data_IF_234307336941
#
_entry.id   IF_234307336941
#
_cell.length_a   1.000
_cell.length_b   1.000
_cell.length_c   1.000
_cell.angle_alpha   90.00
_cell.angle_beta   90.00
_cell.angle_gamma   90.00
#
_symmetry.space_group_name_H-M   'P 1'
#
loop_
_entity.id
_entity.type
_entity.pdbx_description
1 polymer ?
#
# COMPACT_ATOMS: atom_id res chain seq x y z
N UNK A 1 -74.98 20.30 -20.99
CA UNK A 1 -74.49 18.91 -21.54
C UNK A 1 -73.10 19.48 -21.46
N UNK A 2 -72.43 19.06 -20.11
CA UNK A 2 -70.78 19.33 -19.67
C UNK A 2 -70.12 18.24 -19.79
N UNK A 3 -69.36 17.58 -20.39
CA UNK A 3 -68.21 16.51 -20.81
C UNK A 3 -67.38 16.81 -19.86
N UNK A 4 -67.31 16.10 -18.20
CA UNK A 4 -65.88 15.71 -17.33
C UNK A 4 -64.85 14.55 -18.11
N UNK A 5 -64.24 15.04 -18.60
CA UNK A 5 -62.56 13.87 -18.59
C UNK A 5 -62.25 13.88 -17.80
N UNK A 6 -62.28 12.89 -16.98
CA UNK A 6 -61.77 12.34 -16.38
C UNK A 6 -60.14 11.81 -16.83
N UNK A 7 -59.19 12.37 -15.89
CA UNK A 7 -57.83 12.16 -16.32
C UNK A 7 -57.39 11.35 -15.39
N UNK A 8 -57.37 9.66 -15.64
CA UNK A 8 -56.44 8.68 -14.63
C UNK A 8 -55.44 8.82 -14.69
N UNK A 9 -54.94 9.24 -13.71
CA UNK A 9 -53.11 9.50 -13.39
C UNK A 9 -52.85 7.91 -13.21
N UNK A 10 -52.28 7.26 -13.69
CA UNK A 10 -51.42 5.72 -13.42
C UNK A 10 -49.97 6.09 -12.42
N UNK A 11 -50.25 6.09 -10.97
CA UNK A 11 -48.90 6.09 -10.18
C UNK A 11 -48.26 4.65 -10.19
N UNK A 12 -47.20 4.64 -11.58
CA UNK A 12 -46.01 3.86 -11.33
C UNK A 12 -45.70 3.46 -10.38
N UNK A 13 -45.68 2.72 -8.98
CA UNK A 13 -44.95 3.25 -7.90
C UNK A 13 -43.80 1.61 -8.43
N UNK A 14 -42.43 2.26 -8.22
CA UNK A 14 -40.84 0.90 -8.39
C UNK A 14 -41.31 -0.07 -8.02
N UNK A 15 -41.49 -0.89 -7.95
CA UNK A 15 -41.69 -2.01 -7.34
C UNK A 15 -40.64 -2.37 -6.69
N UNK A 16 -40.15 -2.53 -5.60
CA UNK A 16 -38.26 -2.92 -4.87
C UNK A 16 -37.98 -4.27 -5.52
N UNK A 17 -36.89 -4.21 -6.28
CA UNK A 17 -36.26 -5.13 -6.58
C UNK A 17 -35.79 -6.38 -5.35
N UNK A 18 -36.71 -7.32 -5.53
CA UNK A 18 -36.36 -8.36 -4.87
C UNK A 18 -35.39 -9.05 -4.62
N UNK A 19 -34.00 -8.44 -3.99
CA UNK A 19 -33.05 -9.14 -3.71
C UNK A 19 -33.09 -10.54 -3.20
N UNK A 20 -32.14 -11.59 -3.81
CA UNK A 20 -32.40 -12.51 -3.49
C UNK A 20 -31.05 -12.94 -3.11
N UNK A 21 -31.07 -13.76 -2.05
CA UNK A 21 -29.77 -14.91 -1.45
C UNK A 21 -29.13 -15.82 -2.11
N UNK A 22 -27.98 -15.28 -2.72
CA UNK A 22 -27.38 -16.58 -3.45
C UNK A 22 -26.49 -17.28 -3.08
N UNK A 23 -26.25 -18.49 -3.18
CA UNK A 23 -25.81 -19.50 -1.82
C UNK A 23 -24.26 -19.80 -2.36
N UNK A 24 -23.39 -19.49 -1.79
CA UNK A 24 -21.99 -19.52 -1.86
C UNK A 24 -21.63 -21.54 -3.07
N UNK A 25 -20.84 -21.44 -4.19
CA UNK A 25 -20.44 -22.74 -4.20
C UNK A 25 -19.05 -22.89 -3.63
N UNK A 26 -18.77 -23.95 -3.62
CA UNK A 26 -17.53 -24.66 -3.13
C UNK A 26 -15.95 -24.59 -4.10
N UNK A 27 -15.25 -24.42 -2.96
CA UNK A 27 -13.56 -24.54 -3.56
C UNK A 27 -13.61 -24.71 -4.61
N UNK A 28 -12.77 -23.72 -5.51
CA UNK A 28 -12.24 -25.00 -6.82
C UNK A 28 -10.67 -25.35 -6.77
N UNK A 29 -10.34 -26.71 -6.83
CA UNK A 29 -8.90 -27.62 -6.37
C UNK A 29 -7.82 -26.57 -7.12
N UNK A 30 -7.72 -26.02 -6.61
CA UNK A 30 -6.24 -24.81 -6.78
C UNK A 30 -4.98 -25.63 -7.59
N UNK A 31 -4.59 -25.54 -8.79
CA UNK A 31 -3.32 -24.40 -8.91
C UNK A 31 -2.68 -23.70 -8.28
N UNK A 32 -1.68 -23.71 -7.38
CA UNK A 32 -1.19 -22.16 -7.31
C UNK A 32 -1.02 -21.55 -8.23
N UNK A 33 -1.68 -20.07 -8.71
CA UNK A 33 -1.64 -19.54 -9.38
C UNK A 33 -0.64 -18.70 -9.07
N UNK A 34 0.27 -18.02 -10.27
CA UNK A 34 1.41 -17.30 -9.95
C UNK A 34 0.25 -15.94 -9.95
N UNK A 35 0.72 -14.70 -9.07
CA UNK A 35 -0.17 -13.83 -8.79
C UNK A 35 0.06 -13.22 -10.28
N UNK A 36 -0.93 -12.29 -10.61
CA UNK A 36 -0.97 -11.98 -12.08
C UNK A 36 0.30 -10.63 -11.91
N UNK A 37 0.79 -10.31 -13.25
CA UNK A 37 1.71 -9.34 -13.14
C UNK A 37 0.85 -8.17 -13.15
N UNK A 38 1.30 -6.99 -12.70
CA UNK A 38 0.89 -5.78 -12.31
C UNK A 38 1.44 -4.28 -13.12
N UNK A 39 0.66 -3.32 -13.79
CA UNK A 39 1.29 -2.53 -14.49
C UNK A 39 0.22 -1.19 -14.19
N UNK A 40 0.13 -0.23 -14.86
CA UNK A 40 -0.50 1.27 -14.37
C UNK A 40 -1.21 1.26 -15.92
N UNK A 41 -2.70 1.43 -16.11
CA UNK A 41 -3.24 2.44 -16.61
C UNK A 41 -4.49 3.30 -16.33
N UNK A 42 -4.83 4.39 -16.54
CA UNK A 42 -5.44 5.41 -16.27
C UNK A 42 -5.86 6.09 -15.17
N UNK A 43 -4.36 6.18 -14.28
CA UNK A 43 -4.49 6.63 -12.99
C UNK A 43 -4.21 5.65 -11.98
N UNK A 44 -4.52 3.97 -12.21
CA UNK A 44 -4.57 2.96 -11.86
C UNK A 44 -3.89 1.83 -11.86
N UNK A 45 -3.46 1.61 -10.76
CA UNK A 45 -2.76 -0.12 -10.71
C UNK A 45 -4.07 -1.12 -11.48
N UNK A 46 -3.30 -1.98 -12.31
CA UNK A 46 -4.34 -2.82 -13.37
C UNK A 46 -3.82 -4.17 -13.76
N UNK A 47 -4.40 -5.47 -13.46
CA UNK A 47 -3.85 -6.43 -13.52
C UNK A 47 -3.40 -6.83 -15.25
N UNK A 48 -2.88 -8.91 -15.25
CA UNK A 48 -2.91 -8.62 -16.63
C UNK A 48 -4.28 -9.00 -17.44
N UNK A 49 -5.22 -8.94 -16.91
CA UNK A 49 -6.33 -9.17 -17.28
C UNK A 49 -7.10 -7.89 -17.86
N UNK A 50 -6.53 -6.91 -17.56
CA UNK A 50 -7.16 -5.38 -17.53
C UNK A 50 -8.05 -4.94 -16.68
N UNK A 51 -8.20 -5.17 -15.43
CA UNK A 51 -8.78 -5.36 -13.72
C UNK A 51 -7.97 -4.13 -13.39
N UNK A 52 -8.92 -3.36 -12.85
CA UNK A 52 -8.01 -2.77 -11.69
C UNK A 52 -7.87 -3.21 -10.34
N UNK A 53 -6.86 -2.86 -10.07
CA UNK A 53 -6.32 -4.17 -8.50
C UNK A 53 -6.08 -2.72 -7.24
N UNK A 54 -6.54 -2.99 -6.42
CA UNK A 54 -6.59 -2.51 -5.01
C UNK A 54 -5.88 -3.36 -4.08
N UNK A 55 -4.59 -2.84 -3.35
CA UNK A 55 -3.80 -3.61 -2.70
C UNK A 55 -3.93 -2.80 -1.04
N UNK A 56 -3.92 -3.88 -0.23
CA UNK A 56 -4.13 -3.61 1.30
C UNK A 56 -3.08 -4.47 2.18
N UNK A 57 -2.52 -4.17 2.56
CA UNK A 57 -1.52 -4.42 3.50
C UNK A 57 -0.76 -4.06 5.07
N UNK A 58 0.78 -4.38 4.75
CA UNK A 58 1.17 -4.09 6.38
C UNK A 58 2.67 -3.66 5.75
N UNK A 59 3.29 -3.09 6.61
CA UNK A 59 4.64 -3.15 6.27
C UNK A 59 5.30 -3.99 7.33
N UNK A 60 6.34 -4.45 6.98
CA UNK A 60 7.52 -5.29 7.87
C UNK A 60 8.52 -5.53 7.58
N UNK A 61 9.13 -4.70 8.84
CA UNK A 61 11.15 -4.19 8.82
C UNK A 61 11.84 -4.90 9.43
N UNK A 62 11.59 -6.39 9.12
CA UNK A 62 12.47 -7.48 9.64
C UNK A 62 13.53 -7.80 8.93
N UNK A 63 13.59 -7.17 7.91
CA UNK A 63 14.91 -7.44 7.14
C UNK A 63 15.95 -6.28 7.43
N UNK A 64 15.38 -5.50 8.16
CA UNK A 64 16.48 -3.99 8.42
C UNK A 64 17.97 -4.45 9.60
N UNK A 65 18.29 -3.65 9.52
CA UNK A 65 19.96 -4.15 10.48
C UNK A 65 19.54 -3.50 11.45
N UNK A 66 18.30 -3.16 12.35
CA UNK A 66 17.63 -2.58 13.07
C UNK A 66 17.79 -3.17 14.52
N UNK A 67 18.40 -2.64 15.76
CA UNK A 67 17.90 -3.06 16.84
C UNK A 67 16.90 -3.18 17.70
N UNK A 68 16.10 -2.57 16.86
CA UNK A 68 14.35 -2.78 17.40
C UNK A 68 13.64 -3.31 15.99
N UNK A 69 14.56 -4.17 15.08
CA UNK A 69 13.85 -5.02 13.90
C UNK A 69 13.01 -6.62 14.80
N UNK A 70 11.89 -6.70 14.99
CA UNK A 70 11.26 -7.77 14.98
C UNK A 70 11.72 -9.05 14.79
N UNK A 71 11.37 -9.83 14.94
CA UNK A 71 11.85 -11.54 14.23
C UNK A 71 11.10 -11.86 12.98
N UNK A 72 12.03 -12.31 12.23
CA UNK A 72 11.98 -12.65 10.60
C UNK A 72 10.39 -13.06 10.34
N UNK A 73 9.81 -12.72 9.34
CA UNK A 73 8.40 -13.47 9.25
C UNK A 73 8.34 -14.75 8.98
N UNK A 74 7.00 -15.20 9.53
CA UNK A 74 6.68 -16.91 9.48
C UNK A 74 5.60 -17.31 8.59
N UNK A 75 5.33 -18.18 8.40
CA UNK A 75 4.32 -18.46 7.56
C UNK A 75 2.98 -18.39 8.29
N UNK A 76 2.92 -18.74 9.71
CA UNK A 76 1.57 -17.96 10.51
C UNK A 76 1.14 -16.62 10.32
N UNK A 77 2.33 -15.68 10.24
CA UNK A 77 2.36 -14.07 9.81
C UNK A 77 1.64 -14.27 8.19
N UNK A 78 2.25 -14.62 7.32
CA UNK A 78 1.44 -14.54 6.07
C UNK A 78 -0.05 -15.43 6.02
N UNK A 79 0.10 -16.79 6.45
CA UNK A 79 -1.32 -17.22 6.85
C UNK A 79 -2.48 -16.54 7.57
N UNK A 80 -1.70 -15.56 8.56
CA UNK A 80 -2.92 -14.52 9.39
C UNK A 80 -3.59 -13.00 8.08
N UNK A 81 -2.36 -12.78 7.47
CA UNK A 81 -2.41 -11.41 6.98
C UNK A 81 -3.21 -12.08 5.51
N UNK A 82 -2.89 -13.21 4.98
CA UNK A 82 -4.02 -14.04 4.07
C UNK A 82 -5.31 -14.36 4.43
N UNK A 83 -5.86 -14.88 5.27
CA UNK A 83 -6.99 -14.94 6.26
C UNK A 83 -7.69 -13.77 6.59
N UNK A 84 -7.09 -12.92 7.09
CA UNK A 84 -7.68 -11.05 7.20
C UNK A 84 -8.07 -10.71 6.03
N UNK A 85 -7.81 -11.39 4.80
CA UNK A 85 -8.04 -10.40 3.53
C UNK A 85 -7.24 -9.80 2.43
N UNK A 86 -6.00 -9.30 3.51
CA UNK A 86 -4.96 -8.53 2.89
C UNK A 86 -4.19 -9.12 1.69
N UNK A 87 -3.61 -8.56 0.86
CA UNK A 87 -2.69 -8.90 -0.23
C UNK A 87 -1.76 -8.73 -0.97
N UNK A 88 -0.81 -7.47 0.01
CA UNK A 88 0.04 -7.00 0.09
C UNK A 88 1.04 -6.75 0.75
N UNK A 89 2.49 -7.05 0.82
CA UNK A 89 3.50 -6.43 2.27
C UNK A 89 4.69 -5.63 1.20
N UNK A 90 4.43 -4.30 1.96
CA UNK A 90 5.70 -3.58 1.69
C UNK A 90 6.55 -4.00 2.66
N UNK A 91 7.61 -4.17 2.25
CA UNK A 91 9.13 -5.16 2.43
C UNK A 91 10.28 -4.35 2.77
N UNK A 92 10.23 -3.15 3.65
CA UNK A 92 11.83 -2.64 3.77
C UNK A 92 13.53 -3.61 3.88
N UNK A 93 14.15 -3.40 2.42
CA UNK A 93 15.59 -3.82 2.39
C UNK A 93 16.52 -2.70 3.01
N UNK A 94 17.45 -3.12 2.98
CA UNK A 94 18.94 -2.26 4.03
C UNK A 94 19.87 -2.33 2.54
N UNK A 95 20.08 -0.91 2.07
CA UNK A 95 20.90 -0.73 1.29
C UNK A 95 22.57 -1.45 1.93
N UNK A 96 22.80 -0.70 3.20
CA UNK A 96 23.93 -0.96 4.12
C UNK A 96 23.91 -3.07 4.14
N UNK A 97 23.04 -3.57 4.25
CA UNK A 97 23.31 -5.30 4.03
C UNK A 97 23.16 -5.63 2.87
N UNK A 98 22.37 -5.08 1.62
CA UNK A 98 22.66 -5.36 0.09
C UNK A 98 24.06 -4.89 0.01
N UNK A 99 24.87 -3.74 0.32
CA UNK A 99 26.09 -3.51 -0.29
C UNK A 99 26.99 -3.02 0.99
N UNK A 100 27.28 -4.28 1.78
CA UNK A 100 27.86 -3.60 2.78
C UNK A 100 29.44 -2.76 2.59
N UNK A 101 30.12 -3.11 1.62
CA UNK A 101 31.43 -2.53 1.01
C UNK A 101 31.36 -2.23 -0.24
N UNK A 102 31.67 -0.89 -0.60
CA UNK A 102 31.48 -0.51 -2.40
C UNK A 102 31.74 -1.15 -3.22
N UNK A 103 31.04 -1.57 -4.21
CA UNK A 103 31.06 -2.27 -5.18
C UNK A 103 30.88 -4.32 -4.77
N UNK A 104 30.58 -4.29 -3.73
CA UNK A 104 30.34 -5.57 -3.49
C UNK A 104 28.96 -6.27 -3.00
N UNK A 105 28.41 -6.84 -3.55
CA UNK A 105 26.54 -7.10 -3.28
C UNK A 105 26.79 -8.12 -2.41
N UNK A 106 25.97 -8.50 -1.47
CA UNK A 106 25.30 -9.48 -0.73
C UNK A 106 24.45 -10.31 -1.17
N UNK A 107 24.95 -11.59 -1.85
CA UNK A 107 23.78 -12.61 -2.51
C UNK A 107 23.00 -13.29 -1.27
N UNK A 108 24.31 -13.31 0.10
CA UNK A 108 23.30 -14.04 0.79
C UNK A 108 22.21 -12.99 1.92
N UNK A 109 21.99 -11.64 1.94
CA UNK A 109 21.18 -10.51 2.67
C UNK A 109 20.23 -11.32 1.11
N UNK A 110 20.68 -11.02 -0.24
CA UNK A 110 19.23 -10.57 -0.93
C UNK A 110 18.39 -12.38 -0.98
N UNK A 111 19.24 -13.25 -0.58
CA UNK A 111 18.57 -14.96 -1.10
C UNK A 111 17.34 -14.62 0.68
N UNK A 112 17.79 -13.65 1.35
CA UNK A 112 17.18 -13.72 2.76
C UNK A 112 15.82 -12.91 2.12
N UNK A 113 15.85 -11.84 1.57
CA UNK A 113 14.64 -11.59 0.59
C UNK A 113 13.81 -12.39 -0.20
N UNK A 114 15.04 -13.09 -1.04
CA UNK A 114 13.62 -13.14 -1.88
C UNK A 114 12.73 -15.09 -0.60
N UNK A 115 13.65 -15.46 -0.12
CA UNK A 115 13.07 -16.28 0.75
C UNK A 115 11.92 -15.87 1.55
N UNK A 116 11.88 -14.45 1.80
CA UNK A 116 10.49 -13.69 2.86
C UNK A 116 9.34 -13.26 1.56
N UNK A 117 10.09 -13.28 0.12
CA UNK A 117 9.38 -12.59 -1.25
C UNK A 117 8.27 -14.71 -1.30
N UNK A 118 9.16 -15.36 -1.26
CA UNK A 118 8.81 -16.92 -1.53
C UNK A 118 7.85 -16.89 -0.72
N UNK A 119 8.20 -16.92 0.54
CA UNK A 119 6.77 -17.14 1.71
C UNK A 119 5.42 -16.24 1.68
N UNK A 120 5.68 -14.93 1.37
CA UNK A 120 4.47 -14.25 0.92
C UNK A 120 3.94 -14.76 -0.03
N UNK A 121 4.58 -14.81 -1.23
CA UNK A 121 3.88 -15.20 -2.58
C UNK A 121 2.81 -16.40 -2.12
N UNK A 122 3.62 -17.39 -1.48
CA UNK A 122 3.03 -18.53 -1.33
C UNK A 122 1.63 -19.15 -0.59
N UNK A 123 1.18 -17.59 -0.20
CA UNK A 123 0.06 -16.72 0.24
C UNK A 123 -0.70 -15.90 -0.57
N UNK A 124 -0.12 -15.74 -1.30
CA UNK A 124 -1.67 -14.89 -2.41
C UNK A 124 -0.93 -13.29 -2.25
N UNK A 125 0.03 -13.15 -1.19
CA UNK A 125 0.63 -11.79 -1.16
C UNK A 125 1.96 -11.18 -2.05
N UNK A 126 1.26 -9.92 -2.89
CA UNK A 126 2.58 -8.88 -3.57
C UNK A 126 3.33 -9.12 -2.40
N UNK A 127 4.49 -8.70 -3.07
CA UNK A 127 5.58 -8.01 -2.16
C UNK A 127 5.90 -6.65 -3.49
N UNK A 128 6.01 -5.10 -1.84
CA UNK A 128 6.47 -3.88 -2.62
C UNK A 128 8.02 -4.45 -2.43
N UNK A 129 9.39 -4.08 -2.90
CA UNK A 129 10.34 -3.82 -2.03
C UNK A 129 10.66 -2.67 -1.79
N UNK A 130 10.67 -2.39 -0.79
CA UNK A 130 11.33 -0.96 0.02
C UNK A 130 12.76 -0.46 0.07
N UNK A 131 12.96 0.56 -0.57
CA UNK A 131 15.04 0.50 -0.06
C UNK A 131 14.78 1.71 0.81
N UNK A 132 14.78 0.92 2.05
CA UNK A 132 14.36 1.83 3.18
C UNK A 132 15.25 3.29 3.97
N UNK A 133 15.20 4.23 4.59
CA UNK A 133 15.94 4.64 5.30
C UNK A 133 15.51 5.23 6.51
N UNK A 134 15.95 5.35 7.71
CA UNK A 134 15.67 5.97 8.91
C UNK A 134 16.85 6.48 9.32
N UNK A 135 17.38 7.89 9.51
CA UNK A 135 18.33 8.22 9.99
C UNK A 135 19.65 8.32 9.61
N UNK A 136 19.18 7.79 8.38
CA UNK A 136 20.45 7.52 6.87
C UNK A 136 21.18 6.55 7.30
N UNK A 137 21.69 6.01 8.09
CA UNK A 137 22.61 4.82 8.34
C UNK A 137 22.56 4.17 9.61
N UNK A 138 22.60 2.71 9.32
CA UNK A 138 23.16 1.80 10.60
C UNK A 138 23.83 2.50 11.50
N UNK A 139 24.72 3.32 10.73
CA UNK A 139 26.28 3.92 11.97
C UNK A 139 25.85 5.10 12.25
N UNK A 140 24.53 5.72 12.16
CA UNK A 140 23.94 6.76 12.93
C UNK A 140 22.95 6.48 14.22
N UNK A 141 22.62 4.79 14.12
CA UNK A 141 21.65 3.84 14.91
C UNK A 141 20.40 4.11 14.15
N UNK A 142 20.19 3.99 12.80
CA UNK A 142 19.19 4.32 12.02
C UNK A 142 19.09 2.60 10.88
N UNK A 143 18.48 3.05 9.61
CA UNK A 143 18.72 1.65 8.58
C UNK A 143 19.08 2.90 7.13
N UNK A 144 19.20 2.19 6.06
CA UNK A 144 19.38 2.60 5.01
C UNK A 144 21.14 1.97 4.43
N UNK A 145 21.90 3.71 4.31
CA UNK A 145 23.02 3.91 3.53
C UNK A 145 23.89 2.79 4.46
N UNK A 146 25.45 2.12 3.70
CA UNK A 146 26.22 1.65 3.95
C UNK A 146 27.28 2.61 4.90
N UNK A 147 28.52 2.27 5.47
CA UNK A 147 29.02 2.89 6.52
C UNK A 147 29.89 3.48 5.12
N UNK A 148 30.36 3.02 4.20
CA UNK A 148 31.51 3.80 3.56
C UNK A 148 30.52 5.24 2.32
N UNK A 149 29.09 4.53 2.74
CA UNK A 149 28.13 6.23 2.09
C UNK A 149 27.56 6.71 3.69
N UNK A 150 28.76 7.06 4.28
CA UNK A 150 28.34 8.06 5.50
C UNK A 150 29.14 9.21 5.24
N UNK A 151 29.42 10.10 5.69
CA UNK A 151 30.07 11.49 6.27
C UNK A 151 30.99 11.47 7.40
N UNK A 152 31.29 9.69 7.85
CA UNK A 152 32.30 9.65 9.91
C UNK A 152 32.44 10.64 10.29
N UNK A 153 33.12 11.51 9.40
CA UNK A 153 34.11 12.26 10.51
C UNK A 153 33.37 13.76 10.94
N UNK A 154 32.15 14.04 10.76
CA UNK A 154 31.24 14.79 10.98
C UNK A 154 30.77 14.33 12.38
N UNK A 155 30.26 14.96 13.49
CA UNK A 155 29.79 14.42 14.59
C UNK A 155 28.22 14.08 14.61
N UNK A 156 27.72 13.11 15.00
CA UNK A 156 26.47 12.77 14.91
C UNK A 156 25.71 13.19 16.32
N UNK A 157 24.65 12.95 16.52
CA UNK A 157 23.68 13.10 17.77
C UNK A 157 23.17 12.84 17.72
N UNK A 158 23.53 11.55 18.82
CA UNK A 158 22.97 10.35 19.43
C UNK A 158 21.39 10.62 19.50
N UNK A 159 20.88 9.39 19.43
CA UNK A 159 19.24 9.38 19.49
C UNK A 159 18.92 9.68 21.04
N UNK A 160 17.83 10.64 21.36
CA UNK A 160 17.27 11.16 22.60
C UNK A 160 15.89 10.58 22.67
N UNK A 161 15.59 11.11 23.79
CA UNK A 161 13.59 10.81 23.80
C UNK A 161 13.08 11.24 23.12
N UNK A 162 13.44 11.34 21.80
CA UNK A 162 13.05 12.22 20.99
C UNK A 162 13.41 11.85 19.94
N UNK A 163 13.62 10.61 19.05
CA UNK A 163 14.55 10.32 18.14
C UNK A 163 13.94 10.74 16.60
N UNK A 164 13.46 10.84 16.28
CA UNK A 164 12.57 12.09 14.64
C UNK A 164 13.37 12.93 15.11
N UNK A 165 12.91 14.05 15.86
CA UNK A 165 13.46 15.26 16.16
C UNK A 165 14.62 15.69 16.12
N UNK A 166 15.49 14.72 17.05
CA UNK A 166 17.21 15.10 17.23
C UNK A 166 17.76 14.66 15.82
N UNK A 167 16.97 13.19 15.41
CA UNK A 167 17.94 12.72 14.04
C UNK A 167 18.04 14.17 12.64
N UNK A 168 16.91 15.00 12.56
CA UNK A 168 16.72 15.78 11.67
C UNK A 168 17.62 16.76 12.37
N UNK A 169 18.68 16.85 13.07
CA UNK A 169 19.04 18.06 13.81
C UNK A 169 20.70 17.60 13.60
N UNK A 170 21.00 16.46 13.74
CA UNK A 170 22.41 15.95 13.26
C UNK A 170 23.01 15.87 11.97
N UNK A 171 24.61 16.63 12.39
CA UNK A 171 25.28 17.51 11.18
C UNK A 171 25.83 16.25 10.66
N UNK A 172 26.07 14.96 10.96
CA UNK A 172 26.51 14.07 10.42
C UNK A 172 25.25 13.63 9.57
N UNK A 173 24.12 12.76 9.76
CA UNK A 173 22.92 12.85 9.22
C UNK A 173 22.79 13.48 8.05
N UNK A 174 22.70 15.33 7.86
CA UNK A 174 22.27 16.37 7.33
C UNK A 174 23.56 16.53 6.08
N UNK A 175 24.64 16.46 6.27
CA UNK A 175 25.70 16.28 5.56
C UNK A 175 25.54 14.96 4.48
N UNK A 176 25.53 13.81 5.08
CA UNK A 176 25.73 12.77 4.02
C UNK A 176 24.29 12.54 3.53
N UNK A 177 23.30 13.32 3.87
CA UNK A 177 21.97 13.35 2.87
C UNK A 177 22.31 14.32 2.18
N UNK A 178 22.84 15.65 2.79
CA UNK A 178 23.05 16.65 1.31
C UNK A 178 24.15 15.92 0.07
N UNK A 179 25.52 15.44 0.67
CA UNK A 179 26.28 14.40 -0.35
C UNK A 179 25.43 13.50 -0.99
N UNK A 180 24.41 12.90 -0.59
CA UNK A 180 23.97 11.84 -1.47
C UNK A 180 23.03 12.95 -2.46
N UNK A 181 22.04 14.15 -2.31
CA UNK A 181 21.44 14.63 -3.27
C UNK A 181 22.27 15.31 -4.19
N UNK A 182 23.39 16.09 -3.82
CA UNK A 182 24.04 17.16 -4.35
C UNK A 182 25.20 15.92 -5.37
N UNK A 183 25.60 15.56 -5.24
CA UNK A 183 26.33 14.63 -5.98
C UNK A 183 26.25 12.85 -6.58
N UNK A 184 26.74 12.73 -7.93
CA UNK A 184 26.29 11.40 -8.87
C UNK A 184 27.28 10.35 -7.88
N UNK A 185 27.69 10.28 -7.20
CA UNK A 185 28.60 9.19 -6.78
C UNK A 185 28.23 7.98 -6.01
N UNK A 186 27.26 8.47 -4.92
CA UNK A 186 26.46 8.00 -4.22
C UNK A 186 25.38 7.46 -5.01
N UNK A 187 24.80 8.00 -5.67
CA UNK A 187 23.46 7.99 -6.44
C UNK A 187 23.85 6.69 -7.62
N UNK A 188 25.16 6.49 -7.94
CA UNK A 188 25.27 5.61 -9.12
C UNK A 188 25.43 4.47 -8.42
N UNK A 189 25.87 4.54 -7.05
CA UNK A 189 26.28 2.99 -6.46
C UNK A 189 24.81 2.58 -6.20
N UNK A 190 23.73 3.26 -5.54
CA UNK A 190 22.89 3.16 -5.05
C UNK A 190 21.65 2.55 -6.14
N UNK A 191 22.36 3.25 -7.57
CA UNK A 191 21.28 2.50 -8.38
C UNK A 191 21.54 1.02 -9.11
N UNK A 192 23.08 1.29 -8.70
CA UNK A 192 23.42 -0.37 -9.03
C UNK A 192 23.27 -1.20 -8.65
N UNK A 193 23.21 -1.29 -7.08
CA UNK A 193 22.86 -2.02 -5.78
C UNK A 193 20.91 -2.12 -6.39
N UNK A 194 20.29 -1.16 -6.84
CA UNK A 194 18.67 -1.24 -7.19
C UNK A 194 18.59 -2.32 -8.55
N UNK A 195 19.73 -2.33 -9.48
CA UNK A 195 19.99 -3.36 -10.44
C UNK A 195 20.50 -4.73 -9.83
N UNK A 196 21.07 -4.56 -9.09
CA UNK A 196 21.25 -6.07 -8.19
C UNK A 196 19.72 -6.81 -7.90
N UNK A 197 19.28 -5.84 -7.17
CA UNK A 197 18.14 -6.47 -6.37
C UNK A 197 17.11 -6.79 -7.88
N UNK A 198 16.62 -5.78 -9.13
CA UNK A 198 15.51 -6.04 -9.75
C UNK A 198 16.29 -7.13 -11.14
N UNK A 199 17.46 -7.43 -11.15
CA UNK A 199 18.17 -8.73 -11.67
C UNK A 199 17.43 -10.12 -11.09
N UNK A 200 17.53 -9.97 -9.97
CA UNK A 200 16.91 -10.90 -8.93
C UNK A 200 15.42 -11.05 -9.46
N UNK A 201 14.67 -10.47 -9.32
CA UNK A 201 13.19 -10.60 -9.30
C UNK A 201 12.85 -10.20 -10.60
N UNK A 202 12.88 -10.23 -11.83
CA UNK A 202 12.49 -9.17 -12.80
C UNK A 202 11.35 -9.97 -13.35
N UNK A 203 11.51 -11.31 -12.82
CA UNK A 203 10.85 -12.58 -13.90
C UNK A 203 9.98 -13.15 -12.69
N UNK A 204 9.69 -11.96 -11.36
CA UNK A 204 9.03 -12.79 -10.46
C UNK A 204 7.44 -11.75 -10.22
N UNK A 205 6.37 -12.53 -11.02
CA UNK A 205 5.23 -11.62 -10.83
C UNK A 205 4.65 -11.58 -9.38
N UNK A 206 5.20 -12.12 -8.71
CA UNK A 206 4.72 -12.06 -6.96
C UNK A 206 5.35 -10.40 -6.69
N UNK A 207 6.64 -9.94 -6.44
CA UNK A 207 7.00 -8.71 -6.76
C UNK A 207 6.26 -7.62 -7.44
N UNK A 208 5.25 -6.88 -6.69
CA UNK A 208 4.62 -6.17 -7.00
C UNK A 208 5.19 -4.81 -7.98
N UNK A 209 6.20 -4.29 -6.78
CA UNK A 209 7.65 -3.05 -7.38
C UNK A 209 8.71 -3.28 -6.89
N UNK A 210 9.12 -1.90 -7.11
CA UNK A 210 10.07 -1.39 -6.64
C UNK A 210 9.70 -0.11 -5.57
N UNK A 211 9.78 0.16 -4.48
CA UNK A 211 9.78 1.61 -3.68
C UNK A 211 11.60 2.11 -3.59
N UNK A 212 11.26 3.24 -4.54
CA UNK A 212 13.00 3.61 -4.78
C UNK A 212 13.65 4.25 -3.79
N UNK A 213 12.95 4.79 -3.20
CA UNK A 213 13.96 5.52 -2.09
C UNK A 213 13.29 5.90 -0.52
N UNK A 214 12.74 4.88 0.51
CA UNK A 214 11.75 5.37 1.64
C UNK A 214 12.29 6.90 2.44
N UNK A 215 10.95 7.73 2.06
CA UNK A 215 10.94 9.16 3.01
C UNK A 215 12.28 9.82 2.76
N UNK A 216 12.45 10.08 1.34
CA UNK A 216 13.17 11.10 0.88
C UNK A 216 12.89 12.39 1.54
N UNK A 217 14.23 13.22 2.17
CA UNK A 217 13.84 14.60 2.76
C UNK A 217 14.91 15.52 2.27
N UNK A 218 14.54 16.78 2.21
CA UNK A 218 15.36 17.89 1.18
C UNK A 218 16.32 18.27 2.62
N UNK A 219 16.05 18.10 3.54
CA UNK A 219 16.97 18.83 4.95
C UNK A 219 18.41 18.52 4.46
N UNK A 220 19.31 19.18 4.43
CA UNK A 220 19.36 20.66 5.14
C UNK A 220 19.47 21.67 3.49
N UNK A 221 18.63 20.78 2.39
CA UNK A 221 18.42 21.71 1.14
C UNK A 221 17.28 22.36 1.42
N UNK A 222 16.86 23.42 0.48
CA UNK A 222 15.73 24.05 0.59
C UNK A 222 14.33 23.44 0.33
N UNK A 223 13.38 22.82 1.14
CA UNK A 223 12.47 21.91 0.98
C UNK A 223 11.39 22.50 -0.21
N UNK A 224 11.22 23.49 -0.09
CA UNK A 224 10.32 24.44 -1.04
C UNK A 224 10.28 23.61 -2.63
N UNK A 225 11.51 23.10 -2.83
CA UNK A 225 11.89 23.18 -4.48
C UNK A 225 12.69 21.70 -4.34
N UNK A 226 12.75 21.07 -3.81
CA UNK A 226 13.26 19.95 -3.41
C UNK A 226 12.95 18.42 -4.41
N UNK A 227 11.34 18.24 -4.31
CA UNK A 227 10.91 17.31 -5.39
C UNK A 227 11.98 17.70 -6.51
N UNK A 228 11.39 19.19 -6.82
CA UNK A 228 11.52 19.71 -8.86
C UNK A 228 13.10 19.18 -8.98
N UNK A 229 13.73 20.05 -7.95
CA UNK A 229 15.23 20.02 -8.90
C UNK A 229 15.87 18.90 -8.29
N UNK A 230 15.71 18.25 -7.49
CA UNK A 230 16.78 17.20 -6.98
C UNK A 230 16.35 15.84 -6.63
N UNK A 231 14.92 15.61 -6.55
CA UNK A 231 14.26 14.64 -6.14
C UNK A 231 13.47 13.90 -7.54
N UNK A 232 12.88 14.47 -8.30
CA UNK A 232 12.27 13.92 -9.36
C UNK A 232 13.25 13.69 -10.29
N UNK A 233 14.26 14.51 -10.68
CA UNK A 233 15.47 14.32 -11.49
C UNK A 233 16.38 13.05 -11.06
N UNK A 234 16.34 12.46 -9.87
CA UNK A 234 16.67 11.55 -9.26
C UNK A 234 15.87 10.40 -9.89
N UNK A 235 14.21 10.61 -9.32
CA UNK A 235 13.68 9.91 -9.90
C UNK A 235 13.69 9.01 -11.57
N UNK A 236 13.93 9.87 -12.36
CA UNK A 236 13.57 10.11 -13.88
C UNK A 236 15.02 8.92 -14.03
N UNK A 237 15.95 9.28 -13.32
CA UNK A 237 17.64 8.45 -13.44
C UNK A 237 17.12 7.09 -13.09
N UNK A 238 17.18 6.88 -11.65
CA UNK A 238 16.55 5.53 -11.24
C UNK A 238 15.61 4.59 -12.00
N UNK A 239 14.34 5.39 -12.38
CA UNK A 239 13.64 4.56 -13.14
C UNK A 239 13.82 4.20 -14.74
N UNK A 240 14.91 4.70 -15.37
CA UNK A 240 15.94 4.74 -16.20
C UNK A 240 16.82 3.29 -16.05
N UNK A 241 17.83 3.39 -14.82
CA UNK A 241 18.69 2.70 -14.80
C UNK A 241 17.72 1.10 -14.20
N UNK A 242 16.81 1.22 -13.35
CA UNK A 242 16.16 0.52 -13.38
C UNK A 242 15.59 -0.60 -13.97
N UNK A 243 14.94 0.28 -15.07
CA UNK A 243 13.60 -0.77 -15.89
C UNK A 243 14.70 -0.77 -17.26
N UNK A 244 16.20 -0.41 -17.27
CA UNK A 244 17.08 -1.09 -18.33
C UNK A 244 17.31 -2.65 -17.79
N UNK A 245 17.05 -3.27 -16.70
CA UNK A 245 17.65 -4.38 -15.98
C UNK A 245 16.21 -5.36 -15.51
N UNK A 246 15.06 -4.76 -15.62
CA UNK A 246 13.64 -4.88 -15.35
C UNK A 246 12.58 -3.89 -15.47
N UNK A 247 11.98 -4.10 -17.06
CA UNK A 247 10.93 -3.66 -17.39
C UNK A 247 9.62 -3.88 -17.11
N UNK A 248 9.12 -5.41 -16.02
CA UNK A 248 8.02 -5.81 -15.89
C UNK A 248 7.50 -4.77 -14.19
N UNK A 249 8.43 -4.49 -13.44
CA UNK A 249 8.17 -4.03 -12.33
C UNK A 249 7.21 -2.72 -12.11
N UNK A 250 6.18 -2.52 -11.37
CA UNK A 250 5.66 -0.80 -11.45
C UNK A 250 6.94 -0.49 -10.17
N UNK A 251 7.14 0.78 -10.67
CA UNK A 251 7.90 2.26 -10.06
C UNK A 251 7.03 3.23 -8.62
N UNK A 252 7.22 2.57 -6.89
CA UNK A 252 7.09 3.73 -6.52
C UNK A 252 7.55 4.61 -6.00
N UNK A 253 7.35 6.03 -5.82
CA UNK A 253 7.73 6.81 -5.78
C UNK A 253 6.89 8.12 -4.58
N UNK A 254 8.34 8.75 -3.70
CA UNK A 254 7.45 8.99 -2.76
C UNK A 254 7.40 10.89 -2.94
N UNK A 255 6.83 11.94 -2.17
CA UNK A 255 7.31 13.02 -2.23
C UNK A 255 8.57 13.30 -1.18
N UNK A 256 8.87 14.82 -0.85
CA UNK A 256 9.40 15.08 0.47
C UNK A 256 8.71 14.87 1.95
N UNK A 257 9.81 13.87 2.38
CA UNK A 257 8.90 13.63 3.51
C UNK A 257 9.03 14.47 4.91
N UNK A 258 8.92 15.73 4.45
CA UNK A 258 8.50 16.46 5.66
C UNK A 258 7.29 16.80 5.82
N UNK A 259 6.25 15.82 5.55
CA UNK A 259 4.64 15.59 6.06
C UNK A 259 3.93 16.64 5.11
N UNK A 260 3.25 16.94 5.96
CA UNK A 260 2.13 17.81 5.33
C UNK A 260 2.53 19.59 5.19
N UNK A 261 3.24 19.59 4.17
CA UNK A 261 4.02 20.64 3.92
C UNK A 261 3.81 20.60 2.21
N UNK A 262 3.34 21.77 2.20
CA UNK A 262 3.65 21.93 0.22
C UNK A 262 4.57 21.27 -0.27
N UNK A 263 4.57 20.45 -1.48
CA UNK A 263 5.31 20.17 -2.10
C UNK A 263 5.75 20.32 -3.24
N UNK A 264 6.63 20.23 -4.22
CA UNK A 264 6.94 20.93 -5.32
C UNK A 264 7.10 19.90 -6.57
N UNK A 265 5.54 18.50 -6.39
CA UNK A 265 5.99 17.48 -7.08
C UNK A 265 5.73 18.12 -8.87
N UNK A 266 6.53 17.27 -9.87
CA UNK A 266 6.62 17.72 -11.41
C UNK A 266 5.90 16.35 -12.07
N UNK A 267 5.24 16.51 -13.37
CA UNK A 267 5.22 15.40 -14.01
C UNK A 267 6.38 14.44 -14.52
N UNK A 268 6.29 13.25 -14.13
CA UNK A 268 6.99 11.68 -14.74
C UNK A 268 6.86 11.35 -15.62
N UNK A 269 7.81 11.28 -16.54
CA UNK A 269 6.94 10.68 -17.86
C UNK A 269 7.52 9.04 -17.89
N UNK A 270 7.56 8.04 -16.93
CA UNK A 270 7.55 6.36 -16.83
C UNK A 270 6.32 5.69 -17.06
N UNK A 271 6.79 4.65 -17.56
CA UNK A 271 5.86 3.52 -17.12
C UNK A 271 5.34 3.07 -16.02
N UNK A 272 4.25 2.17 -15.55
CA UNK A 272 4.17 1.57 -14.17
C UNK A 272 4.36 2.42 -13.41
N UNK A 273 4.04 3.81 -13.17
CA UNK A 273 4.37 4.75 -12.18
C UNK A 273 3.50 4.58 -11.15
N UNK A 274 3.83 4.45 -9.55
CA UNK A 274 2.53 4.51 -8.93
C UNK A 274 3.34 5.16 -7.46
N UNK A 275 2.51 6.77 -7.39
CA UNK A 275 2.55 7.45 -6.22
C UNK A 275 2.89 7.27 -5.01
N UNK A 276 3.36 6.73 -3.95
CA UNK A 276 3.32 6.27 -3.08
C UNK A 276 3.56 6.62 -1.67
N UNK A 277 2.28 8.36 -1.39
CA UNK A 277 2.75 9.37 -0.78
C UNK A 277 2.53 7.99 1.07
N UNK A 278 3.52 8.80 2.54
CA UNK A 278 3.22 8.01 3.35
C UNK A 278 2.14 9.18 4.28
N UNK A 279 1.04 8.99 4.82
CA UNK A 279 -0.10 9.86 5.62
C UNK A 279 0.57 9.49 7.33
N UNK A 280 0.57 10.42 7.72
CA UNK A 280 0.59 10.68 9.72
C UNK A 280 0.22 12.01 10.04
N UNK A 281 -0.48 12.35 9.18
CA UNK A 281 -1.59 13.55 9.28
C UNK A 281 -1.94 13.43 10.52
N UNK A 282 -1.79 14.59 11.53
CA UNK A 282 -2.30 14.72 13.45
C UNK A 282 -1.72 13.76 13.97
N UNK A 283 -0.65 13.01 13.24
CA UNK A 283 -0.18 11.47 14.55
C UNK A 283 1.00 12.26 15.04
N UNK A 284 2.09 12.60 14.35
CA UNK A 284 3.63 12.44 14.53
C UNK A 284 3.49 13.87 15.71
N UNK A 285 4.78 14.34 15.76
CA UNK A 285 5.10 15.49 16.76
C UNK A 285 5.12 16.75 16.38
N UNK A 286 4.21 17.73 17.08
CA UNK A 286 3.02 17.14 18.27
C UNK A 286 1.63 16.33 17.90
N UNK A 287 1.27 15.29 18.29
CA UNK A 287 0.09 14.76 17.68
C UNK A 287 -1.35 16.22 18.20
N UNK A 288 -1.66 16.55 16.78
CA UNK A 288 -2.64 17.27 16.87
C UNK A 288 -4.27 16.90 16.59
N UNK A 289 -4.47 15.53 15.60
CA UNK A 289 -5.89 14.97 15.52
C UNK A 289 -6.54 15.09 16.92
N UNK A 290 -7.51 15.87 17.10
CA UNK A 290 -8.55 16.01 17.75
C UNK A 290 -10.20 15.06 17.44
N UNK A 291 -10.49 14.37 16.42
CA UNK A 291 -11.21 13.74 16.13
C UNK A 291 -11.83 14.06 14.35
N UNK A 292 -11.29 15.45 13.79
CA UNK A 292 -11.71 15.76 13.03
C UNK A 292 -11.73 15.47 11.86
N UNK A 293 -11.74 14.92 11.07
CA UNK A 293 -11.61 14.56 9.78
C UNK A 293 -10.91 15.20 8.58
N UNK A 294 -11.44 15.95 8.49
CA UNK A 294 -11.12 17.44 7.80
C UNK A 294 -9.44 17.89 7.47
N UNK A 295 -8.72 17.42 8.47
CA UNK A 295 -7.61 17.80 8.07
C UNK A 295 -6.72 16.67 7.52
N UNK A 296 -6.94 15.75 7.96
CA UNK A 296 -6.84 14.69 6.75
C UNK A 296 -7.73 14.02 5.98
N UNK A 297 -8.45 14.34 5.49
CA UNK A 297 -9.05 14.40 4.13
C UNK A 297 -8.68 15.34 2.93
N UNK A 298 -8.52 16.55 3.44
CA UNK A 298 -7.83 17.98 3.02
C UNK A 298 -6.06 17.14 2.45
N UNK A 299 -5.28 16.49 3.31
CA UNK A 299 -4.45 16.27 2.79
C UNK A 299 -4.17 14.67 2.06
N UNK A 300 -5.49 13.92 2.36
CA UNK A 300 -5.32 12.68 0.97
C UNK A 300 -5.96 13.28 -0.41
N UNK A 301 -6.72 14.25 -0.06
CA UNK A 301 -7.50 14.96 -1.18
C UNK A 301 -6.26 15.48 -2.29
N UNK A 302 -4.78 16.17 -1.69
CA UNK A 302 -3.62 16.99 -2.07
C UNK A 302 -2.87 15.70 -2.67
N UNK A 303 -2.85 14.54 -2.04
CA UNK A 303 -1.65 13.39 -3.10
C UNK A 303 -2.54 13.03 -3.47
N UNK A 304 -4.02 12.81 -3.79
CA UNK A 304 -4.59 12.36 -5.10
C UNK A 304 -4.64 13.19 -5.99
N UNK A 305 -4.41 14.48 -5.73
CA UNK A 305 -3.93 15.78 -7.12
C UNK A 305 -2.62 15.67 -7.36
N UNK A 306 -2.02 15.30 -6.47
CA UNK A 306 -0.21 15.09 -6.94
C UNK A 306 -0.17 14.02 -7.80
N UNK A 307 -0.58 13.00 -7.51
CA UNK A 307 -0.76 11.47 -8.46
C UNK A 307 -0.87 11.41 -9.69
N UNK A 308 -2.43 12.63 -9.60
CA UNK A 308 -2.58 13.23 -11.02
C UNK A 308 -1.40 14.69 -11.69
N UNK A 309 -1.35 14.76 -11.07
CA UNK A 309 0.09 15.71 -11.45
C UNK A 309 1.24 15.13 -12.30
N UNK A 310 1.60 13.75 -11.36
CA UNK A 310 2.65 12.91 -12.06
C UNK A 310 2.63 12.12 -12.91
N UNK A 311 1.22 11.91 -13.06
CA UNK A 311 0.18 10.93 -13.85
C UNK A 311 0.45 9.98 -13.23
N UNK A 312 0.61 8.88 -11.86
CA UNK A 312 0.89 8.17 -11.70
C UNK A 312 -0.22 7.55 -11.01
N UNK A 313 -0.59 6.27 -10.71
CA UNK A 313 -1.71 5.65 -9.78
C UNK A 313 -1.04 6.11 -8.24
N UNK A 314 -2.13 6.02 -7.31
CA UNK A 314 -2.13 6.46 -5.81
C UNK A 314 -1.64 5.30 -5.16
N UNK A 315 -0.98 4.95 -4.08
CA UNK A 315 -1.25 3.63 -3.18
C UNK A 315 -0.16 4.06 -2.24
N UNK A 316 -1.15 4.08 -0.90
CA UNK A 316 -0.33 4.62 0.06
C UNK A 316 0.79 3.68 0.89
N UNK A 317 2.10 4.52 0.57
CA UNK A 317 3.20 3.42 0.87
C UNK A 317 3.47 3.22 2.49
N UNK A 318 3.20 3.95 3.29
CA UNK A 318 2.79 4.12 4.84
C UNK A 318 1.75 4.98 5.48
N UNK A 319 1.31 4.25 6.48
CA UNK A 319 0.09 5.10 7.68
C UNK A 319 -0.39 4.15 8.79
N UNK A 320 -0.62 5.49 9.67
CA UNK A 320 -0.22 4.35 10.90
C UNK A 320 -0.87 5.38 11.77
N UNK A 321 -1.05 4.85 13.18
CA UNK A 321 -1.10 5.69 15.04
C UNK A 321 -1.23 4.70 15.45
N UNK A 322 -0.68 4.99 16.71
CA UNK A 322 -0.67 4.29 17.78
C UNK A 322 -1.89 3.71 18.54
N UNK A 323 -2.38 2.57 18.99
CA UNK A 323 -3.48 2.51 19.31
C UNK A 323 -4.05 2.57 20.74
N UNK A 324 -3.03 3.67 21.48
CA UNK A 324 -3.18 4.31 22.70
C UNK A 324 -3.68 5.77 22.60
N UNK A 325 -3.34 6.35 21.31
CA UNK A 325 -3.78 7.36 21.03
C UNK A 325 -4.97 7.93 21.06
N UNK A 326 -5.18 9.12 21.69
CA UNK A 326 -7.01 9.85 21.76
C UNK A 326 -7.44 9.50 20.27
N UNK A 327 -8.52 9.25 19.74
CA UNK A 327 -9.61 8.97 18.77
C UNK A 327 -8.74 8.10 17.57
N UNK A 328 -8.07 7.13 18.34
CA UNK A 328 -7.40 6.71 17.18
C UNK A 328 -7.98 5.77 16.28
N UNK A 329 -8.99 5.13 16.81
CA UNK A 329 -10.25 4.43 15.91
C UNK A 329 -10.90 5.24 15.01
N UNK A 330 -11.21 6.41 15.43
CA UNK A 330 -11.66 7.38 14.26
C UNK A 330 -10.57 7.71 13.52
N UNK A 331 -9.42 7.69 13.19
CA UNK A 331 -8.45 8.38 12.90
C UNK A 331 -8.19 7.06 11.83
N UNK A 332 -7.90 5.76 11.97
CA UNK A 332 -8.26 4.54 11.30
C UNK A 332 -9.02 4.74 10.51
N UNK A 333 -10.42 4.88 10.63
CA UNK A 333 -11.40 5.06 10.11
C UNK A 333 -11.84 5.90 8.78
N UNK A 334 -11.23 6.94 9.61
CA UNK A 334 -11.32 8.73 8.28
C UNK A 334 -9.91 8.54 7.22
N UNK A 335 -9.33 7.87 7.82
CA UNK A 335 -7.91 7.34 6.74
C UNK A 335 -8.09 6.31 5.85
N UNK A 336 -8.77 5.54 6.09
CA UNK A 336 -9.22 4.18 5.19
C UNK A 336 -10.25 4.66 4.35
N UNK A 337 -11.66 5.61 4.84
CA UNK A 337 -12.66 6.32 3.95
C UNK A 337 -12.15 7.01 2.76
N UNK A 338 -10.78 8.07 3.78
CA UNK A 338 -10.49 9.02 2.43
C UNK A 338 -9.45 7.96 1.62
N UNK A 339 -8.83 7.19 1.71
CA UNK A 339 -8.28 6.34 0.52
C UNK A 339 -9.04 5.53 -0.57
N UNK A 340 -10.16 5.02 0.61
CA UNK A 340 -11.61 4.44 -0.52
C UNK A 340 -12.06 5.48 -1.25
N UNK A 341 -12.23 6.50 -1.43
CA UNK A 341 -12.76 7.65 -1.79
C UNK A 341 -12.03 8.00 -3.18
N UNK A 342 -10.70 7.49 -3.12
CA UNK A 342 -9.70 7.64 -4.17
C UNK A 342 -8.93 6.35 -4.78
N UNK A 343 -9.72 5.88 -4.66
CA UNK A 343 -9.80 3.60 -4.94
C UNK A 343 -8.30 3.87 -4.76
N UNK A 344 -7.52 4.26 -3.55
CA UNK A 344 -5.96 4.35 -2.94
C UNK A 344 -6.11 2.98 -2.30
N UNK A 345 -5.05 1.90 -2.79
CA UNK A 345 -4.34 1.00 -1.97
C UNK A 345 -3.44 1.33 -0.63
N UNK A 346 -2.91 0.50 0.72
CA UNK A 346 -2.43 1.10 1.36
C UNK A 346 -1.42 -0.13 1.94
N UNK A 347 -0.55 0.47 3.06
CA UNK A 347 0.45 -0.35 3.63
C UNK A 347 -0.23 0.26 5.00
N UNK A 348 -0.31 -0.72 6.29
CA UNK A 348 -0.10 0.40 7.17
C UNK A 348 1.43 -0.26 8.36
N UNK A 349 1.96 1.16 8.85
CA UNK A 349 3.11 0.58 9.88
C UNK A 349 2.44 0.58 11.02
N UNK A 350 3.33 -0.33 11.89
CA UNK A 350 3.57 -2.37 10.75
C UNK A 350 2.81 -3.47 11.12
N UNK A 351 3.15 -4.39 10.82
CA UNK A 351 2.55 -6.12 11.26
C UNK A 351 3.28 -6.45 12.60
N UNK A 352 4.84 -6.42 12.89
CA UNK A 352 5.13 -6.63 14.09
C UNK A 352 6.05 -5.33 14.54
N UNK A 353 5.87 -4.96 15.44
CA UNK A 353 6.75 -3.77 15.72
C UNK A 353 6.54 -3.92 17.91
N UNK A 354 7.79 -3.36 18.32
CA UNK A 354 7.47 -3.18 20.13
C UNK A 354 6.16 -1.96 19.94
N UNK A 355 5.28 -2.56 21.02
CA UNK A 355 3.97 -1.11 20.94
C UNK A 355 2.74 -1.38 20.51
N UNK A 356 2.56 -0.08 20.60
CA UNK A 356 0.49 -0.09 20.01
C UNK A 356 0.35 0.44 18.86
N UNK A 357 1.45 0.01 17.43
CA UNK A 357 1.64 0.76 16.39
C UNK A 357 1.71 -0.57 15.31
N UNK A 358 1.72 -1.77 16.15
CA UNK A 358 2.08 -3.12 15.28
C UNK A 358 0.41 -4.18 15.67
N UNK A 359 -0.07 -4.85 14.61
CA UNK A 359 -0.97 -6.08 14.96
C UNK A 359 -0.46 -7.49 15.37
N UNK A 360 0.76 -7.43 15.30
CA UNK A 360 1.15 -8.46 16.23
C UNK A 360 2.59 -8.04 17.37
N UNK A 361 2.68 -8.58 18.17
CA UNK A 361 3.79 -8.46 19.04
C UNK A 361 5.26 -8.80 18.30
N UNK A 362 6.48 -8.44 18.17
CA UNK A 362 7.57 -8.82 17.65
C UNK A 362 8.13 -10.11 17.96
N UNK A 363 7.71 -10.88 18.84
CA UNK A 363 7.81 -12.05 19.06
C UNK A 363 7.32 -13.23 18.24
N UNK A 364 5.75 -12.51 18.07
CA UNK A 364 4.86 -13.49 17.15
C UNK A 364 3.54 -13.83 17.77
N UNK A 365 3.71 -13.93 19.55
CA UNK A 365 2.85 -15.06 20.12
C UNK A 365 1.58 -13.81 20.83
N UNK A 366 1.26 -12.46 20.57
CA UNK A 366 -0.11 -11.64 20.88
C UNK A 366 -0.31 -10.89 19.56
N UNK A 367 -1.84 -10.97 19.66
CA UNK A 367 -2.46 -10.28 18.08
C UNK A 367 -3.51 -9.24 18.73
N UNK A 368 -2.94 -7.96 18.15
CA UNK A 368 -4.13 -6.75 18.29
C UNK A 368 -5.24 -7.53 17.48
N UNK A 369 -6.45 -8.19 17.95
CA UNK A 369 -7.44 -8.52 17.17
C UNK A 369 -8.10 -7.05 16.84
N UNK A 370 -8.75 -6.44 18.21
CA UNK A 370 -9.05 -4.82 17.32
C UNK A 370 -8.68 -4.36 16.91
N UNK A 371 -7.18 -3.85 16.37
CA UNK A 371 -6.64 -3.05 15.53
C UNK A 371 -7.29 -3.96 13.85
N UNK A 372 -6.91 -5.38 14.02
CA UNK A 372 -6.89 -6.70 12.56
C UNK A 372 -8.05 -5.85 12.27
N UNK A 373 -9.24 -6.04 13.07
CA UNK A 373 -10.53 -5.41 12.45
C UNK A 373 -10.82 -4.57 12.41
N UNK A 374 -10.10 -3.95 12.51
CA UNK A 374 -10.51 -2.09 12.24
C UNK A 374 -9.80 -2.17 10.82
N UNK A 375 -8.58 -2.91 10.16
CA UNK A 375 -8.01 -3.00 9.49
C UNK A 375 -8.28 -3.90 7.80
N UNK A 376 -9.00 -4.93 8.37
CA UNK A 376 -9.80 -6.01 8.09
C UNK A 376 -10.94 -5.69 7.63
N UNK A 377 -11.03 -4.62 6.70
CA UNK A 377 -12.64 -4.02 6.12
C UNK A 377 -12.45 -5.32 4.94
N UNK A 378 -13.96 -5.37 4.18
CA UNK A 378 -14.03 -6.15 2.57
C UNK A 378 -13.86 -4.99 1.95
N UNK A 379 -13.48 -5.34 0.99
CA UNK A 379 -13.13 -4.12 -0.33
C UNK A 379 -13.03 -4.88 -2.00
N UNK A 380 -12.93 -4.09 -2.79
CA UNK A 380 -13.20 -4.53 -4.25
C UNK A 380 -10.97 -4.89 -4.61
N UNK A 381 -11.36 -5.98 -4.45
CA UNK A 381 -9.41 -6.36 -4.10
C UNK A 381 -9.30 -5.95 -6.36
N UNK A 382 -9.92 -6.47 -7.12
CA UNK A 382 -10.03 -6.49 -8.45
C UNK A 382 -11.15 -6.57 -9.30
N UNK A 383 -11.32 -5.88 -10.14
CA UNK A 383 -12.44 -5.60 -10.84
C UNK A 383 -12.41 -4.88 -12.47
N UNK A 384 -13.26 -5.30 -13.50
CA UNK A 384 -13.30 -4.90 -14.32
C UNK A 384 -14.05 -3.12 -14.68
N UNK A 385 -13.25 -2.53 -15.68
CA UNK A 385 -13.98 -1.17 -15.99
C UNK A 385 -15.95 -1.18 -16.07
N UNK A 386 -16.17 -0.54 -15.74
CA UNK A 386 -17.64 -0.17 -15.09
C UNK A 386 -18.59 -1.36 -13.74
N UNK A 387 -17.10 -1.57 -12.67
CA UNK A 387 -17.27 -2.11 -11.33
C UNK A 387 -17.54 -1.06 -10.15
N UNK A 388 -17.62 -0.92 -9.24
CA UNK A 388 -17.33 -0.09 -8.27
C UNK A 388 -18.13 -0.59 -6.90
N UNK A 389 -17.53 0.53 -5.67
CA UNK A 389 -17.76 -0.67 -4.33
C UNK A 389 -17.97 0.72 -4.18
N UNK A 390 -18.81 0.54 -2.63
CA UNK A 390 -18.53 1.72 -1.59
C UNK A 390 -17.81 1.05 -0.29
N UNK A 391 -17.25 1.96 0.39
CA UNK A 391 -16.62 2.06 1.71
C UNK A 391 -17.21 0.51 2.15
N UNK A 392 -15.94 -0.38 2.84
CA UNK A 392 -16.19 -1.28 3.61
C UNK A 392 -16.72 -1.16 4.93
N UNK A 393 -17.43 -2.01 5.89
CA UNK A 393 -17.58 -1.95 7.08
C UNK A 393 -16.98 -3.16 7.76
N UNK A 394 -15.96 -2.81 8.71
CA UNK A 394 -14.87 -3.84 9.20
C UNK A 394 -15.47 -4.92 10.28
N UNK A 395 -16.58 -4.07 10.51
CA UNK A 395 -18.09 -3.86 11.77
C UNK A 395 -18.54 -5.40 11.32
N UNK A 396 -19.27 -4.86 10.72
CA UNK A 396 -20.66 -5.59 9.84
C UNK A 396 -20.47 -6.14 8.62
N UNK A 397 -19.24 -6.44 7.96
CA UNK A 397 -18.78 -6.92 6.82
C UNK A 397 -19.76 -6.40 5.94
N UNK A 398 -20.42 -5.39 6.06
CA UNK A 398 -21.51 -4.88 4.83
C UNK A 398 -20.07 -4.00 3.71
N UNK A 399 -20.54 -4.90 2.76
CA UNK A 399 -19.81 -4.20 1.52
C UNK A 399 -20.50 -4.27 0.24
N UNK A 400 -21.05 -3.46 -0.77
CA UNK A 400 -21.92 -2.65 -1.41
C UNK A 400 -21.20 -3.13 -2.88
N UNK A 401 -21.48 -3.80 -4.17
CA UNK A 401 -20.77 -3.67 -5.25
C UNK A 401 -22.05 -3.36 -6.37
N UNK A 402 -21.74 -2.22 -6.82
CA UNK A 402 -22.51 -1.87 -7.84
C UNK A 402 -21.68 -2.06 -9.33
N UNK A 403 -22.51 -2.47 -10.12
CA UNK A 403 -21.80 -2.66 -11.52
C UNK A 403 -22.74 -1.99 -12.77
N UNK A 404 -22.39 -1.29 -13.18
CA UNK A 404 -22.85 -0.46 -14.78
C UNK A 404 -23.38 -1.87 -15.58
N UNK A 405 -24.56 -0.70 -16.10
CA UNK A 405 -25.36 -1.31 -17.58
C UNK A 405 -24.25 -1.24 -18.47
N UNK A 406 -23.40 -2.23 -19.13
CA UNK A 406 -22.33 -2.40 -20.63
C UNK A 406 -21.04 -2.13 -20.01
N UNK A 407 -20.96 -2.68 -18.29
CA UNK A 407 -19.72 -3.38 -18.18
C UNK A 407 -18.80 -4.10 -19.11
N UNK A 408 -17.54 -3.91 -18.86
CA UNK A 408 -16.65 -4.94 -19.48
C UNK A 408 -16.76 -6.37 -19.25
N UNK A 409 -16.61 -7.24 -19.87
CA UNK A 409 -16.55 -9.01 -19.02
C UNK A 409 -15.63 -9.24 -17.98
N UNK A 410 -15.31 -9.59 -17.13
CA UNK A 410 -14.49 -10.22 -16.37
C UNK A 410 -14.69 -10.61 -14.96
N UNK A 411 -14.10 -11.36 -14.16
CA UNK A 411 -14.23 -11.81 -12.57
C UNK A 411 -14.10 -10.68 -11.80
N UNK A 412 -15.12 -10.83 -10.55
CA UNK A 412 -15.12 -9.43 -9.68
C UNK A 412 -14.39 -10.18 -8.53
N UNK A 413 -12.97 -9.38 -7.79
CA UNK A 413 -13.02 -10.28 -6.80
C UNK A 413 -12.75 -9.07 -5.66
N UNK A 414 -13.06 -9.62 -4.35
CA UNK A 414 -13.54 -8.90 -3.10
C UNK A 414 -12.82 -10.04 -2.15
N UNK A 415 -12.03 -8.98 -1.40
CA UNK A 415 -11.48 -9.58 -0.51
C UNK A 415 -12.13 -9.57 0.81
N UNK A 416 -12.24 -10.63 1.92
CA UNK A 416 -12.97 -10.55 2.39
C UNK A 416 -12.63 -11.69 3.75
N UNK A 417 -12.22 -11.14 5.02
CA UNK A 417 -11.86 -11.35 6.40
C UNK A 417 -12.56 -12.72 6.95
N UNK A 418 -12.44 -14.16 6.67
CA UNK A 418 -13.49 -14.78 7.51
C UNK A 418 -13.21 -15.27 8.76
N UNK A 419 -12.12 -14.74 9.02
CA UNK A 419 -11.17 -14.83 10.40
C UNK A 419 -11.82 -13.86 11.36
N UNK A 420 -12.14 -12.67 10.70
CA UNK A 420 -12.79 -11.61 11.52
C UNK A 420 -14.23 -11.26 11.49
N UNK A 421 -15.06 -11.71 10.49
CA UNK A 421 -16.29 -11.75 9.63
C UNK A 421 -16.99 -12.91 9.59
N UNK A 422 -16.05 -14.10 9.56
CA UNK A 422 -16.95 -15.60 8.99
C UNK A 422 -17.25 -15.54 7.64
N UNK A 423 -17.89 -15.88 7.38
CA UNK A 423 -18.33 -16.29 5.86
C UNK A 423 -19.25 -15.65 5.40
N UNK A 424 -18.58 -14.61 4.13
CA UNK A 424 -19.90 -13.78 3.66
C UNK A 424 -21.23 -13.85 3.10
N UNK A 425 -22.39 -13.52 3.28
CA UNK A 425 -23.79 -13.47 3.00
C UNK A 425 -23.87 -12.84 2.01
N UNK A 426 -24.01 -13.15 0.73
CA UNK A 426 -23.84 -12.75 -0.50
C UNK A 426 -25.79 -12.64 -0.71
N UNK A 427 -26.20 -11.16 -1.39
CA UNK A 427 -27.88 -11.17 -2.03
C UNK A 427 -27.32 -10.13 -3.43
N UNK A 428 -28.08 -10.26 -4.57
CA UNK A 428 -28.07 -9.65 -5.48
C UNK A 428 -29.25 -9.04 -6.21
N UNK A 429 -29.04 -8.34 -6.94
CA UNK A 429 -30.30 -7.73 -7.92
C UNK A 429 -30.17 -9.02 -9.27
N UNK A 430 -29.36 -9.37 -9.63
CA UNK A 430 -28.84 -10.16 -10.78
C UNK A 430 -28.60 -11.70 -10.46
N UNK A 431 -28.35 -12.00 -11.67
CA UNK A 431 -28.08 -13.82 -11.61
C UNK A 431 -26.37 -13.46 -11.22
N UNK A 432 -26.30 -13.02 -10.58
CA UNK A 432 -24.70 -12.90 -10.15
C UNK A 432 -24.20 -14.70 -9.53
N UNK A 433 -23.28 -14.96 -9.60
CA UNK A 433 -22.68 -16.44 -8.91
C UNK A 433 -21.46 -16.22 -8.09
N UNK A 434 -21.83 -16.33 -7.18
CA UNK A 434 -20.10 -16.18 -6.13
C UNK A 434 -20.02 -17.58 -5.70
N UNK A 435 -18.69 -17.08 -5.70
CA UNK A 435 -17.40 -18.47 -5.27
C UNK A 435 -16.56 -18.00 -4.28
N UNK A 436 -16.38 -18.78 -3.31
CA UNK A 436 -15.87 -18.53 -2.06
C UNK A 436 -14.51 -19.38 -2.08
N UNK A 437 -12.92 -19.03 -2.05
CA UNK A 437 -12.24 -19.13 -1.90
C UNK A 437 -11.42 -19.00 -0.75
N UNK A 438 -11.56 -20.21 0.37
CA UNK A 438 -10.63 -20.15 1.65
C UNK A 438 -9.22 -19.98 1.85
N UNK A 439 -8.83 -20.17 0.57
CA UNK A 439 -7.20 -20.18 0.96
C UNK A 439 -6.51 -19.28 0.32
N UNK A 440 -7.38 -18.35 0.12
CA UNK A 440 -6.87 -16.71 -0.51
C UNK A 440 -7.65 -15.26 0.42
N UNK A 441 -8.76 -16.13 1.38
CA UNK A 441 -9.95 -14.99 2.04
C UNK A 441 -10.44 -13.81 0.53
N UNK A 442 -10.80 -14.58 -0.65
CA UNK A 442 -11.29 -14.21 -1.72
C UNK A 442 -12.89 -14.94 -2.15
N UNK A 443 -13.83 -13.59 -2.55
CA UNK A 443 -14.62 -14.00 -3.11
C UNK A 443 -14.86 -13.59 -4.39
N UNK A 444 -14.78 -14.58 -5.57
CA UNK A 444 -15.08 -14.42 -7.12
C UNK A 444 -16.66 -14.30 -7.18
N UNK A 445 -16.52 -13.07 -7.79
CA UNK A 445 -18.03 -12.70 -8.36
C UNK A 445 -18.07 -12.87 -10.12
N UNK A 446 -19.14 -13.56 -10.83
CA UNK A 446 -19.43 -13.42 -12.20
C UNK A 446 -20.72 -12.92 -12.12
N UNK A 447 -20.84 -12.12 -12.93
CA UNK A 447 -22.26 -11.39 -13.23
C UNK A 447 -22.21 -11.13 -15.13
N UNK A 448 -23.66 -11.24 -15.48
CA UNK A 448 -24.24 -11.20 -16.74
C UNK A 448 -23.72 -10.58 -17.61
N UNK A 449 -22.81 -10.18 -18.11
CA UNK A 449 -22.14 -9.40 -19.00
C UNK A 449 -23.31 -7.94 -19.96
N UNK A 450 -22.80 -7.13 -19.56
CA UNK A 450 -23.17 -5.79 -19.64
C UNK A 450 -24.69 -5.62 -19.01
N UNK A 451 -25.29 -6.13 -18.09
CA UNK A 451 -26.46 -5.88 -17.08
C UNK A 451 -25.90 -5.49 -16.10
N UNK A 452 -26.89 -4.32 -15.73
CA UNK A 452 -26.48 -3.79 -14.31
C UNK A 452 -27.10 -4.35 -12.89
N UNK A 453 -26.12 -4.50 -12.30
CA UNK A 453 -26.27 -5.40 -11.09
C UNK A 453 -26.08 -4.58 -9.54
N UNK A 454 -26.67 -4.89 -8.68
CA UNK A 454 -26.23 -4.67 -7.10
C UNK A 454 -26.02 -5.79 -6.31
N UNK A 455 -25.21 -5.57 -5.73
CA UNK A 455 -24.24 -6.75 -4.52
C UNK A 455 -24.32 -6.32 -3.54
N UNK A 456 -24.72 -7.07 -2.41
CA UNK A 456 -24.63 -6.75 -0.83
C UNK A 456 -23.68 -7.77 -0.52
N UNK A 457 -22.83 -7.90 0.57
CA UNK A 457 -21.90 -8.47 1.31
C UNK A 457 -22.63 -8.21 2.74
N UNK A 458 -22.69 -9.18 3.73
CA UNK A 458 -22.52 -9.12 4.64
C UNK A 458 -21.98 -10.30 5.38
N UNK A 459 -21.27 -9.64 7.02
CA UNK A 459 -21.49 -10.98 7.80
C UNK A 459 -22.86 -11.54 8.52
N UNK A 460 -22.66 -12.95 8.65
CA UNK A 460 -23.93 -14.11 8.70
C UNK A 460 -24.76 -13.25 9.96
#
# INVERSE_FOLDING_TARGET
MLLVIGLAIWLVLPVPALSATVPLQGPRPAAQPDLPWLTTAGGRIVDSAGRSVILHGFDDDALLESTLSPAPLDATDAELMEASGFDVVRLPIAWSALEPQRGHFSTAYLDRVAADVALLNAHHLYVVLDMHFLGWSPGYGGSGAPAWATLSWIPDIPWGPMPSVTRLLSPAINASTAYFWLTSDWQTQYLRTWQFVAARFRDDSGVAGYDIINEPHAFPLPPLRFDKDDLFPFYARAITSIGAVDPNHLFLIENDALGDLPTSVVALSAPDLVYSPHVYTGVLFPPTFDGNPQSLDTHVDELAREAGQVPAAMWVGEFGISTRSPHATAWIDDALDAFDDHDAGWAWWQWRAPGPWSVRSPDGRTLDMALLRELARPYLAAAPAGVSAAQGDGVTGRLVVTVAAGHAPGVIEVAWSDLTLGLPAVSASCAARPLWDPSSSRLSLTVPVGMACRIELSAP
#
